data_IF_533959845526
#
_entry.id   IF_533959845526
#
_cell.length_a   1.000
_cell.length_b   1.000
_cell.length_c   1.000
_cell.angle_alpha   90.00
_cell.angle_beta   90.00
_cell.angle_gamma   90.00
#
_symmetry.space_group_name_H-M   'P 1'
#
loop_
_entity.id
_entity.type
_entity.pdbx_description
1 polymer ?
#
# COMPACT_ATOMS: atom_id res chain seq x y z
N UNK A 1 22.18 36.06 31.08
CA UNK A 1 22.53 35.63 29.61
C UNK A 1 21.87 34.19 29.74
N UNK A 2 20.64 34.29 28.54
CA UNK A 2 19.29 33.53 28.63
C UNK A 2 19.86 32.05 27.85
N UNK A 3 19.36 31.02 28.56
CA UNK A 3 19.68 29.76 27.59
C UNK A 3 18.58 29.44 26.91
N UNK A 4 18.99 29.41 25.98
CA UNK A 4 17.77 28.77 24.55
C UNK A 4 17.55 27.37 24.68
N UNK A 5 16.78 27.05 24.95
CA UNK A 5 16.10 25.68 25.20
C UNK A 5 15.97 25.33 23.70
N UNK A 6 16.54 23.85 23.02
CA UNK A 6 16.12 23.12 21.90
C UNK A 6 15.01 22.93 21.71
N UNK A 7 13.99 23.19 20.68
CA UNK A 7 13.24 22.51 20.21
C UNK A 7 13.19 21.65 20.01
N UNK A 8 12.44 20.43 20.80
CA UNK A 8 12.36 18.93 20.47
C UNK A 8 11.11 19.29 19.42
N UNK A 9 11.45 19.43 18.18
CA UNK A 9 10.59 18.28 17.13
C UNK A 9 10.58 17.04 17.47
N UNK A 10 9.05 16.28 17.84
CA UNK A 10 8.87 15.80 18.05
C UNK A 10 8.23 14.44 16.72
N UNK A 11 9.62 13.90 16.80
CA UNK A 11 9.58 12.75 15.87
C UNK A 11 8.41 11.99 15.73
N UNK A 12 7.59 12.29 15.29
CA UNK A 12 6.22 11.05 15.29
C UNK A 12 6.58 10.59 13.91
N UNK A 13 7.17 9.00 13.71
CA UNK A 13 7.46 8.23 12.80
C UNK A 13 5.66 7.52 12.48
N UNK A 14 4.98 7.98 11.17
CA UNK A 14 3.78 7.71 11.10
C UNK A 14 3.88 6.13 10.66
N UNK A 15 3.80 5.25 11.39
CA UNK A 15 3.65 3.94 11.02
C UNK A 15 2.74 3.37 10.39
N UNK A 16 2.81 3.75 9.01
CA UNK A 16 2.22 3.87 7.64
C UNK A 16 3.30 3.49 6.43
N UNK A 17 3.95 2.61 7.30
CA UNK A 17 5.16 1.97 6.32
C UNK A 17 4.52 0.49 5.42
N UNK A 18 4.77 1.04 4.35
CA UNK A 18 3.99 -0.11 3.28
C UNK A 18 4.68 -1.34 3.59
N UNK A 19 4.48 -2.84 3.62
CA UNK A 19 4.63 -3.93 3.41
C UNK A 19 4.09 -4.66 2.38
N UNK A 20 5.28 -5.15 1.33
CA UNK A 20 4.43 -6.12 0.05
C UNK A 20 4.86 -7.68 0.44
N UNK A 21 4.25 -8.29 -0.26
CA UNK A 21 4.09 -9.65 -0.54
C UNK A 21 4.58 -10.46 -2.22
N UNK A 22 4.82 -11.13 -2.72
CA UNK A 22 5.27 -11.58 -3.99
C UNK A 22 4.15 -12.76 -3.58
N UNK A 23 3.29 -12.80 -4.60
CA UNK A 23 2.49 -13.97 -4.84
C UNK A 23 2.87 -14.69 -6.23
N UNK A 24 2.60 -15.33 -6.79
CA UNK A 24 2.70 -16.50 -8.15
C UNK A 24 2.49 -15.48 -9.36
N UNK A 25 3.77 -15.94 -10.25
CA UNK A 25 4.04 -15.14 -11.12
C UNK A 25 4.13 -13.17 -10.78
N UNK A 26 5.21 -13.07 -9.86
CA UNK A 26 5.74 -12.08 -9.71
C UNK A 26 4.05 -11.04 -9.18
N UNK A 27 3.70 -11.39 -8.87
CA UNK A 27 2.23 -10.28 -8.71
C UNK A 27 2.64 -9.58 -7.05
N UNK A 28 2.56 -8.36 -7.19
CA UNK A 28 2.77 -7.81 -6.10
C UNK A 28 1.59 -7.80 -5.53
N UNK A 29 0.83 -7.92 -3.86
CA UNK A 29 0.12 -7.08 -3.11
C UNK A 29 0.48 -5.99 -2.23
N UNK A 30 0.39 -5.54 -1.54
CA UNK A 30 0.58 -4.35 -0.64
C UNK A 30 -0.27 -5.32 0.36
N UNK A 31 0.36 -5.21 1.73
CA UNK A 31 -0.44 -5.63 3.16
C UNK A 31 -0.16 -4.28 3.57
N UNK A 32 -1.49 -3.92 4.38
CA UNK A 32 -1.53 -2.93 5.28
C UNK A 32 -3.49 -3.05 6.22
N UNK A 33 -2.62 -2.83 7.91
CA UNK A 33 -3.73 -3.31 8.62
C UNK A 33 -3.77 -4.99 8.32
N UNK A 34 -3.16 -5.61 8.08
CA UNK A 34 -3.96 -7.35 7.72
C UNK A 34 -4.45 -7.39 7.01
N UNK A 35 -4.51 -6.61 5.92
CA UNK A 35 -5.39 -6.73 4.67
C UNK A 35 -4.43 -6.90 3.70
N UNK A 36 -4.97 -7.71 2.87
CA UNK A 36 -4.31 -7.54 1.15
C UNK A 36 -4.55 -6.34 0.59
N UNK A 37 -4.13 -5.78 -0.71
CA UNK A 37 -4.50 -4.99 -1.44
C UNK A 37 -3.83 -5.46 -3.28
N UNK A 38 -4.56 -5.29 -4.08
CA UNK A 38 -3.98 -5.39 -5.55
C UNK A 38 -3.42 -3.98 -5.94
N UNK A 39 -3.10 -3.97 -6.80
CA UNK A 39 -2.45 -2.64 -7.78
C UNK A 39 -4.19 -2.54 -8.72
N UNK A 40 -4.25 -1.00 -8.39
CA UNK A 40 -5.67 -1.05 -9.33
C UNK A 40 -5.27 0.34 -10.27
N UNK A 41 -4.53 0.92 -10.19
CA UNK A 41 -3.93 1.98 -11.37
C UNK A 41 -3.51 3.57 -10.57
N UNK A 42 -2.44 3.78 -11.59
CA UNK A 42 -1.97 4.84 -10.80
C UNK A 42 -2.65 6.28 -10.64
N UNK A 43 -2.82 7.25 -9.94
CA UNK A 43 -3.10 8.59 -10.54
C UNK A 43 -2.30 9.53 -9.78
N UNK A 44 -2.34 10.57 -9.77
CA UNK A 44 -1.44 11.85 -9.41
C UNK A 44 -0.75 11.71 -8.39
N UNK A 45 0.32 10.99 -9.02
CA UNK A 45 1.75 10.21 -8.69
C UNK A 45 1.43 9.40 -7.29
N UNK A 46 0.33 8.72 -7.17
CA UNK A 46 -0.17 7.81 -6.00
C UNK A 46 -0.46 6.49 -6.85
N UNK A 47 -0.24 5.26 -6.32
CA UNK A 47 -1.04 3.87 -7.03
C UNK A 47 -2.20 4.00 -5.84
N UNK A 48 -3.10 3.78 -6.60
CA UNK A 48 -4.41 3.21 -6.27
C UNK A 48 -4.02 1.96 -5.82
N UNK A 49 -4.78 1.13 -4.88
CA UNK A 49 -4.94 -0.07 -4.28
C UNK A 49 -6.37 -0.49 -3.98
N UNK A 50 -6.91 -1.43 -4.53
CA UNK A 50 -8.05 -1.96 -3.97
C UNK A 50 -7.74 -3.42 -2.95
N UNK A 51 -8.79 -3.61 -1.77
CA UNK A 51 -8.82 -4.70 -1.18
C UNK A 51 -8.94 -6.26 -2.29
N UNK A 52 -7.73 -7.11 -1.82
CA UNK A 52 -7.66 -7.88 -2.84
C UNK A 52 -9.29 -8.83 -3.16
N UNK A 53 -9.47 -8.55 -2.15
CA UNK A 53 -11.00 -9.69 -2.21
C UNK A 53 -12.58 -8.64 -2.91
N UNK A 54 -11.92 -7.78 -3.35
CA UNK A 54 -12.89 -6.68 -4.02
C UNK A 54 -14.19 -7.51 -4.87
N UNK A 55 -13.41 -8.62 -6.12
CA UNK A 55 -14.39 -8.87 -6.92
C UNK A 55 -15.25 -10.01 -6.26
N UNK A 56 -15.30 -10.99 -5.25
CA UNK A 56 -15.84 -11.58 -4.53
C UNK A 56 -16.60 -11.44 -3.46
N UNK A 57 -16.40 -10.71 -2.55
CA UNK A 57 -16.77 -9.80 -1.20
C UNK A 57 -17.70 -8.53 -1.81
N UNK A 58 -17.28 -8.03 -2.98
CA UNK A 58 -17.62 -6.35 -3.18
C UNK A 58 -17.41 -5.35 -2.59
N UNK A 59 -16.09 -5.42 -1.63
CA UNK A 59 -15.39 -5.04 -0.65
C UNK A 59 -14.87 -3.33 -1.05
N UNK A 60 -15.48 -2.64 -0.52
CA UNK A 60 -15.06 -1.14 -1.19
C UNK A 60 -13.50 -0.15 -0.05
N UNK A 61 -13.02 -1.28 0.62
CA UNK A 61 -11.70 -0.67 1.43
C UNK A 61 -10.66 -0.19 0.04
N UNK A 62 -10.11 0.79 -0.06
CA UNK A 62 -8.97 0.96 -0.58
C UNK A 62 -8.04 2.12 -0.23
N UNK A 63 -6.55 1.89 -0.50
CA UNK A 63 -5.43 2.61 0.10
C UNK A 63 -4.96 3.48 -1.34
N UNK A 64 -3.78 4.59 -0.72
CA UNK A 64 -3.30 5.25 -1.77
C UNK A 64 -1.87 4.54 -1.57
N UNK A 65 -0.66 4.11 -1.77
CA UNK A 65 0.65 4.04 -2.01
C UNK A 65 1.23 5.43 -2.70
N UNK A 66 2.31 6.22 -2.28
CA UNK A 66 2.83 7.19 -2.27
C UNK A 66 4.49 7.30 -2.90
N UNK A 67 5.05 8.23 -3.52
CA UNK A 67 6.59 7.71 -3.54
C UNK A 67 7.56 8.25 -2.72
N UNK A 68 6.79 7.95 -1.51
CA UNK A 68 7.39 8.16 0.10
C UNK A 68 7.57 7.32 0.54
N UNK A 69 6.94 5.93 -0.08
CA UNK A 69 7.10 4.76 0.75
C UNK A 69 5.46 4.88 1.66
N UNK A 70 4.73 5.81 2.30
CA UNK A 70 3.53 5.76 2.63
C UNK A 70 2.65 5.02 2.23
N UNK A 71 1.59 4.54 2.95
CA UNK A 71 0.32 4.22 2.62
C UNK A 71 -0.50 5.21 3.33
N UNK A 72 -1.39 6.22 2.44
CA UNK A 72 -2.58 7.15 2.62
C UNK A 72 -4.14 6.53 2.44
N UNK A 73 -4.26 5.72 3.32
CA UNK A 73 -6.07 5.25 3.60
C UNK A 73 -6.84 6.49 2.62
N UNK A 74 -7.90 5.57 1.74
CA UNK A 74 -9.17 6.43 1.41
C UNK A 74 -10.25 6.07 2.31
N UNK A 75 -10.78 4.51 1.82
CA UNK A 75 -11.62 3.70 2.98
C UNK A 75 -10.72 2.12 3.27
N UNK A 76 -11.19 2.31 4.80
CA UNK A 76 -10.61 1.56 5.78
C UNK A 76 -11.84 0.34 5.84
N UNK A 77 -13.23 0.74 5.31
CA UNK A 77 -14.00 -0.07 6.24
C UNK A 77 -13.93 -1.27 5.07
N UNK A 78 -14.28 -2.77 5.70
CA UNK A 78 -14.12 -4.12 4.87
C UNK A 78 -15.76 -4.70 5.33
N UNK A 79 -15.76 -5.30 4.75
CA UNK A 79 -17.27 -5.83 4.84
C UNK A 79 -17.11 -7.87 5.02
N UNK A 80 -15.85 -8.02 5.68
CA UNK A 80 -15.60 -9.72 5.37
C UNK A 80 -14.37 -9.50 6.58
N UNK A 81 -13.87 -10.66 6.75
CA UNK A 81 -12.78 -10.83 7.57
C UNK A 81 -11.44 -10.85 7.27
N UNK A 82 -10.46 -10.54 8.32
CA UNK A 82 -9.23 -10.79 7.26
C UNK A 82 -8.85 -12.06 6.80
N UNK A 83 -8.32 -12.31 5.56
CA UNK A 83 -7.85 -13.43 5.06
C UNK A 83 -6.74 -14.12 6.05
N UNK A 84 -6.65 -15.27 6.69
CA UNK A 84 -5.62 -16.28 6.91
C UNK A 84 -4.48 -16.32 5.84
N UNK A 85 -4.14 -15.19 5.21
CA UNK A 85 -3.54 -16.19 4.31
C UNK A 85 -2.18 -15.45 4.70
N UNK A 86 -1.29 -17.00 5.28
CA UNK A 86 -0.49 -16.86 5.00
C UNK A 86 0.99 -16.04 4.07
N UNK A 87 1.28 -14.96 4.42
CA UNK A 87 2.09 -13.99 4.20
C UNK A 87 3.40 -14.55 3.29
N UNK A 88 3.21 -15.35 2.87
CA UNK A 88 4.43 -15.80 1.70
C UNK A 88 5.40 -14.98 1.33
N UNK A 89 6.46 -14.86 1.23
CA UNK A 89 7.83 -13.85 0.72
C UNK A 89 7.41 -12.67 0.95
N UNK A 90 7.34 -11.74 2.31
CA UNK A 90 7.42 -10.58 2.11
C UNK A 90 8.46 -9.84 1.89
N UNK A 91 8.04 -9.07 1.50
CA UNK A 91 9.28 -7.78 0.56
C UNK A 91 9.24 -6.89 1.73
N UNK A 92 10.46 -6.25 2.11
CA UNK A 92 10.30 -4.60 2.65
C UNK A 92 10.25 -3.52 1.24
N UNK A 93 9.17 -2.70 1.34
CA UNK A 93 9.52 -1.82 0.63
C UNK A 93 10.40 -0.72 0.26
N UNK A 94 11.45 -0.85 -0.87
CA UNK A 94 13.00 -0.28 -1.54
C UNK A 94 12.56 0.65 -2.11
N UNK A 95 13.57 2.05 -2.84
CA UNK A 95 13.14 2.77 -3.31
C UNK A 95 13.00 1.79 -4.85
N UNK A 96 14.00 1.09 -4.92
CA UNK A 96 13.79 0.02 -6.21
C UNK A 96 12.35 -0.39 -6.63
N UNK A 97 11.76 -1.16 -5.82
CA UNK A 97 10.45 -1.53 -5.59
C UNK A 97 9.51 -0.61 -5.80
N UNK A 98 9.97 0.71 -5.45
CA UNK A 98 8.89 1.82 -5.33
C UNK A 98 8.87 2.70 -6.84
N UNK A 99 10.38 2.26 -7.55
CA UNK A 99 10.51 2.42 -9.33
C UNK A 99 9.89 1.85 -9.77
N UNK A 100 9.97 0.57 -9.60
CA UNK A 100 9.20 -1.01 -10.47
C UNK A 100 7.56 -0.65 -10.41
N UNK A 101 7.17 -0.23 -9.14
CA UNK A 101 5.71 -0.27 -8.86
C UNK A 101 4.98 1.32 -9.47
N UNK A 102 5.98 2.07 -10.06
CA UNK A 102 5.47 3.37 -10.61
C UNK A 102 5.65 3.21 -12.37
N UNK A 103 6.55 1.69 -12.83
CA UNK A 103 6.77 1.78 -14.34
C UNK A 103 5.63 1.08 -14.94
N UNK A 104 5.52 -0.21 -14.06
CA UNK A 104 4.20 -0.64 -15.16
C UNK A 104 2.92 0.14 -14.71
N UNK A 105 2.56 0.48 -15.67
CA UNK A 105 1.28 0.89 -16.14
C UNK A 105 0.63 0.84 -17.64
N UNK A 106 1.27 -0.16 -18.27
CA UNK A 106 0.34 -0.75 -19.55
C UNK A 106 -0.55 -1.26 -18.77
N UNK A 107 -2.27 -0.20 -19.30
CA UNK A 107 -3.53 -1.22 -18.38
C UNK A 107 -3.89 -1.36 -20.25
N UNK A 108 -3.70 -2.85 -20.44
CA UNK A 108 -4.10 -3.33 -21.51
C UNK A 108 -4.80 -4.63 -21.01
N UNK A 109 -6.39 -4.41 -21.59
CA UNK A 109 -7.76 -5.70 -21.96
C UNK A 109 -7.73 -6.15 -20.12
N UNK A 110 -8.92 -5.76 -19.57
CA UNK A 110 -9.91 -6.46 -19.50
C UNK A 110 -11.54 -5.56 -18.94
N UNK A 111 -11.96 -4.75 -19.65
CA UNK A 111 -13.28 -4.16 -19.91
C UNK A 111 -13.67 -3.91 -21.29
N UNK A 112 -13.66 -5.12 -22.16
CA UNK A 112 -14.98 -5.15 -22.92
C UNK A 112 -15.82 -6.49 -22.30
#
# INVERSE_FOLDING_TARGET
>A
DADQSVAEAQDQVPSNKAIFTIGQRNSIKLIYDGYCYTKSYLANNTIKWVCSTKNYTKCRARVRFRRDMCVSPINLVHNHSKKKAGYRNIVKCTPELTKSLFKDTIQEERYH
#
